data_IF_109517962772
#
_entry.id   IF_109517962772
#
_cell.length_a   1.000
_cell.length_b   1.000
_cell.length_c   1.000
_cell.angle_alpha   90.00
_cell.angle_beta   90.00
_cell.angle_gamma   90.00
#
_symmetry.space_group_name_H-M   'P 1'
#
loop_
_entity.id
_entity.type
_entity.pdbx_description
1 polymer ?
#
# COMPACT_ATOMS: atom_id res chain seq x y z
N UNK A 1 10.60 0.55 15.86
CA UNK A 1 11.59 1.13 14.94
C UNK A 1 10.55 -0.19 13.51
N UNK A 2 10.71 -1.46 13.97
CA UNK A 2 10.34 -2.88 12.63
C UNK A 2 8.91 -2.44 12.21
N UNK A 3 7.88 -1.55 12.79
CA UNK A 3 6.64 -1.40 12.91
C UNK A 3 6.09 -0.44 11.49
N UNK A 4 7.39 0.95 11.97
CA UNK A 4 7.21 2.15 11.34
C UNK A 4 7.56 1.60 9.65
N UNK A 5 8.41 0.61 9.86
CA UNK A 5 9.21 0.74 8.41
C UNK A 5 7.51 -0.23 7.33
N UNK A 6 6.86 -1.47 7.90
CA UNK A 6 5.55 -1.34 7.15
C UNK A 6 4.71 -0.61 7.08
N UNK A 7 4.60 0.27 7.69
CA UNK A 7 3.15 1.43 7.49
C UNK A 7 3.93 2.33 5.88
N UNK A 8 5.18 2.49 5.85
CA UNK A 8 5.26 2.98 4.98
C UNK A 8 6.09 3.01 3.63
N UNK A 9 5.67 1.54 3.45
CA UNK A 9 5.41 0.57 2.16
C UNK A 9 4.50 0.82 1.59
N UNK A 10 3.34 1.28 2.35
CA UNK A 10 1.89 1.62 2.05
C UNK A 10 1.65 2.91 1.40
N UNK A 11 2.57 4.24 1.77
CA UNK A 11 2.72 5.52 0.86
C UNK A 11 3.00 5.94 -0.22
N UNK A 12 4.19 4.75 -1.16
CA UNK A 12 4.70 4.99 -2.22
C UNK A 12 3.77 5.64 -2.99
N UNK A 13 1.93 6.44 -3.27
CA UNK A 13 1.94 6.95 -3.97
C UNK A 13 2.78 8.35 -4.14
N UNK A 14 3.84 8.48 -5.44
CA UNK A 14 3.88 9.81 -5.34
C UNK A 14 2.89 10.72 -5.39
N UNK A 15 3.15 11.92 -5.16
CA UNK A 15 2.13 13.13 -5.07
C UNK A 15 0.73 13.21 -5.87
N UNK A 16 0.45 12.07 -6.71
CA UNK A 16 -0.02 12.26 -7.67
C UNK A 16 -1.33 11.11 -7.29
N UNK A 17 -2.16 11.70 -7.03
CA UNK A 17 -3.46 11.01 -6.20
C UNK A 17 -3.99 9.73 -6.31
N UNK A 18 -2.89 8.99 -6.53
CA UNK A 18 -3.84 7.78 -6.53
C UNK A 18 -3.85 7.04 -5.22
N UNK A 19 -5.19 7.05 -4.56
CA UNK A 19 -5.75 7.18 -3.66
C UNK A 19 -4.98 5.29 -3.26
N UNK A 20 -4.61 5.43 -2.04
CA UNK A 20 -4.12 4.33 -1.44
C UNK A 20 -4.51 3.06 -1.61
N UNK A 21 -4.98 2.32 -2.36
CA UNK A 21 -5.58 1.23 -2.49
C UNK A 21 -4.65 0.02 -2.29
N UNK A 22 -4.37 -0.61 -1.35
CA UNK A 22 -4.07 -1.94 -1.08
C UNK A 22 -2.73 -2.69 -1.80
N UNK A 23 -1.88 -1.59 -1.64
CA UNK A 23 -0.11 -2.04 -1.99
C UNK A 23 0.01 -3.14 -1.38
N UNK A 24 -0.44 -4.05 -0.45
CA UNK A 24 -0.30 -5.17 -0.25
C UNK A 24 -0.24 -6.41 -1.22
N UNK A 25 -1.87 -6.25 -1.50
CA UNK A 25 -2.20 -7.45 -2.21
C UNK A 25 -1.43 -7.52 -3.33
N UNK A 26 -1.39 -5.99 -4.55
CA UNK A 26 -1.02 -6.01 -6.06
C UNK A 26 0.66 -6.43 -4.84
N UNK A 27 1.58 -6.14 -4.26
CA UNK A 27 2.78 -6.54 -3.66
C UNK A 27 2.69 -8.10 -3.70
N UNK A 28 1.72 -8.94 -2.88
CA UNK A 28 1.93 -10.39 -2.61
C UNK A 28 1.33 -11.05 -3.97
N UNK A 29 0.80 -10.11 -4.86
CA UNK A 29 0.73 -10.94 -6.34
C UNK A 29 1.79 -11.01 -7.12
N UNK A 30 2.37 -9.98 -7.24
CA UNK A 30 3.37 -9.63 -8.17
C UNK A 30 4.99 -10.60 -7.62
N UNK A 31 5.03 -10.86 -5.92
CA UNK A 31 5.88 -11.60 -5.43
C UNK A 31 5.76 -13.39 -5.89
N UNK A 32 4.26 -13.50 -6.03
CA UNK A 32 3.12 -14.42 -7.06
C UNK A 32 3.68 -15.22 -7.86
N UNK A 33 4.01 -13.96 -8.77
CA UNK A 33 4.38 -14.31 -9.81
C UNK A 33 5.22 -14.55 -10.12
N UNK A 34 6.14 -15.51 -10.99
CA UNK A 34 7.22 -15.47 -11.29
C UNK A 34 7.56 -14.38 -12.46
N UNK A 35 7.85 -13.19 -11.88
CA UNK A 35 8.58 -12.03 -12.65
C UNK A 35 9.64 -12.58 -13.03
N UNK A 36 9.73 -12.95 -14.69
CA UNK A 36 10.83 -13.42 -15.79
C UNK A 36 11.85 -12.74 -15.48
N UNK A 37 12.80 -12.69 -14.41
CA UNK A 37 13.26 -11.86 -14.41
C UNK A 37 14.42 -12.08 -14.93
N UNK A 38 14.06 -12.58 -16.83
CA UNK A 38 14.93 -12.75 -17.60
C UNK A 38 15.94 -13.65 -17.88
N UNK A 39 15.30 -15.07 -18.52
CA UNK A 39 16.15 -16.09 -19.48
C UNK A 39 16.91 -15.28 -20.63
N UNK A 40 16.10 -14.33 -21.22
CA UNK A 40 16.09 -13.91 -22.97
C UNK A 40 17.94 -14.00 -22.72
N UNK A 41 18.76 -14.57 -23.55
CA UNK A 41 20.30 -14.50 -24.23
C UNK A 41 20.91 -13.03 -24.18
N UNK A 42 19.60 -11.84 -24.41
CA UNK A 42 20.41 -10.60 -24.65
C UNK A 42 20.10 -10.11 -23.64
N UNK A 43 20.16 -9.75 -22.50
CA UNK A 43 20.13 -9.23 -21.40
C UNK A 43 20.94 -9.80 -20.30
N UNK A 44 22.24 -11.13 -20.98
CA UNK A 44 22.90 -11.46 -20.21
C UNK A 44 24.71 -11.06 -20.43
N UNK A 45 24.66 -9.85 -21.71
CA UNK A 45 26.10 -9.62 -21.75
C UNK A 45 26.08 -7.77 -21.74
N UNK A 46 25.06 -7.52 -20.81
CA UNK A 46 25.08 -5.63 -20.39
C UNK A 46 25.52 -6.00 -18.74
N UNK A 47 26.89 -5.65 -18.41
CA UNK A 47 27.24 -5.29 -17.05
C UNK A 47 26.64 -4.39 -16.72
N UNK A 48 26.45 -3.90 -15.33
CA UNK A 48 26.10 -2.82 -14.73
C UNK A 48 26.41 -1.41 -15.02
N UNK A 49 27.87 -1.52 -15.36
CA UNK A 49 27.90 -0.35 -15.80
C UNK A 49 27.84 0.42 -17.15
N UNK A 50 27.12 -0.71 -18.45
CA UNK A 50 26.81 -0.09 -19.14
C UNK A 50 25.34 -0.52 -19.42
N UNK A 51 24.42 0.41 -19.10
CA UNK A 51 22.71 0.49 -19.19
C UNK A 51 22.51 2.17 -19.54
N UNK A 52 22.47 2.33 -20.69
CA UNK A 52 22.70 3.49 -21.52
C UNK A 52 20.45 4.17 -21.15
N UNK A 53 20.82 5.23 -21.72
CA UNK A 53 19.58 5.80 -20.91
C UNK A 53 17.93 5.47 -21.33
N UNK A 54 18.12 5.05 -22.76
CA UNK A 54 17.60 4.66 -23.61
C UNK A 54 16.80 3.24 -23.61
N UNK A 55 17.70 2.17 -22.82
CA UNK A 55 18.00 0.94 -22.71
C UNK A 55 16.77 0.43 -22.55
N UNK A 56 15.86 -0.38 -23.05
CA UNK A 56 14.22 -1.36 -22.52
C UNK A 56 15.13 -1.95 -20.89
N UNK A 57 14.53 -1.81 -20.06
CA UNK A 57 14.66 -2.43 -18.31
C UNK A 57 13.46 -3.27 -18.35
N UNK A 58 12.13 -2.83 -18.56
CA UNK A 58 10.85 -3.34 -18.68
C UNK A 58 10.24 -3.65 -19.66
N UNK A 59 9.53 -4.93 -19.91
CA UNK A 59 8.87 -4.77 -20.80
C UNK A 59 7.26 -5.39 -20.13
N UNK A 60 6.61 -4.83 -20.87
CA UNK A 60 4.58 -5.26 -20.63
C UNK A 60 4.40 -5.74 -21.76
N UNK A 61 3.94 -6.93 -21.80
CA UNK A 61 3.27 -7.39 -23.64
C UNK A 61 4.94 -6.94 -24.22
N UNK A 62 4.09 -5.85 -25.28
CA UNK A 62 4.60 -5.13 -26.32
C UNK A 62 5.18 -3.46 -25.68
N UNK A 63 4.68 -3.46 -24.65
CA UNK A 63 5.76 -2.39 -24.13
C UNK A 63 6.55 -1.98 -23.71
N UNK A 64 7.01 -1.53 -23.56
CA UNK A 64 8.66 -0.93 -22.87
C UNK A 64 8.50 0.23 -21.69
N UNK A 65 9.70 0.13 -21.22
CA UNK A 65 10.13 1.35 -20.62
C UNK A 65 11.30 1.71 -20.07
N UNK A 66 12.11 2.42 -20.65
CA UNK A 66 13.60 2.69 -20.80
C UNK A 66 14.47 3.07 -19.39
N UNK A 67 15.42 2.77 -19.26
CA UNK A 67 16.36 3.19 -18.00
C UNK A 67 16.01 4.09 -17.33
N UNK A 68 16.39 5.74 -18.51
CA UNK A 68 15.37 6.59 -17.97
C UNK A 68 14.25 6.70 -17.51
N UNK A 69 13.02 6.15 -17.77
CA UNK A 69 11.69 6.62 -17.05
C UNK A 69 12.00 5.79 -15.71
N UNK A 70 12.71 4.29 -15.87
CA UNK A 70 12.61 4.49 -14.33
C UNK A 70 13.82 4.61 -13.61
N UNK A 71 14.66 5.17 -13.67
CA UNK A 71 15.39 6.11 -12.70
C UNK A 71 14.56 7.48 -12.54
N UNK A 72 13.75 7.93 -13.25
CA UNK A 72 12.72 9.17 -12.74
C UNK A 72 11.92 8.58 -11.58
N UNK A 73 11.19 7.18 -11.75
CA UNK A 73 10.75 6.96 -10.74
C UNK A 73 11.72 6.25 -9.56
N UNK A 74 12.31 6.03 -10.06
CA UNK A 74 13.41 5.87 -8.82
C UNK A 74 14.08 6.85 -7.64
N UNK A 75 14.31 7.96 -8.76
CA UNK A 75 14.77 9.34 -7.97
C UNK A 75 13.40 9.83 -7.09
N UNK A 76 11.86 9.63 -7.09
CA UNK A 76 10.98 10.43 -6.42
C UNK A 76 11.14 9.53 -5.32
N UNK A 77 10.78 8.26 -5.76
CA UNK A 77 10.68 7.16 -4.80
C UNK A 77 12.45 7.86 -3.76
N UNK A 78 13.32 7.59 -3.72
CA UNK A 78 13.92 8.08 -3.14
C UNK A 78 14.24 8.97 -2.65
N UNK A 79 13.85 10.04 -3.15
CA UNK A 79 13.73 11.12 -2.20
C UNK A 79 12.57 11.38 -0.89
N UNK A 80 11.41 10.55 -1.55
CA UNK A 80 10.76 10.51 -0.68
C UNK A 80 11.16 9.06 0.83
N UNK A 81 11.53 8.30 0.34
CA UNK A 81 12.32 7.81 1.96
C UNK A 81 13.15 8.59 2.42
N UNK A 82 13.81 9.00 1.55
CA UNK A 82 15.24 10.02 2.35
C UNK A 82 14.39 11.34 3.75
N UNK A 83 12.98 12.05 2.83
CA UNK A 83 12.27 12.57 3.61
C UNK A 83 11.65 12.61 4.80
N UNK A 84 11.09 11.25 4.85
CA UNK A 84 10.67 10.69 5.94
C UNK A 84 11.46 9.82 7.03
N UNK A 85 12.50 9.01 6.26
CA UNK A 85 13.04 8.48 7.25
C UNK A 85 14.77 8.47 7.29
N UNK A 86 15.37 9.93 6.43
CA UNK A 86 16.10 10.07 6.88
C UNK A 86 17.49 9.51 5.81
N UNK A 87 18.71 10.20 5.24
CA UNK A 87 19.82 9.26 4.25
C UNK A 87 20.13 7.69 4.62
N UNK A 88 19.95 7.96 6.13
CA UNK A 88 20.86 6.43 7.08
C UNK A 88 20.04 5.65 6.89
N UNK A 89 18.52 5.44 6.35
CA UNK A 89 17.67 4.05 5.47
C UNK A 89 18.50 3.34 4.87
N UNK A 90 19.33 3.80 4.10
CA UNK A 90 19.79 3.01 3.19
C UNK A 90 20.88 1.90 3.68
N UNK A 91 21.31 2.41 4.52
CA UNK A 91 22.43 1.65 5.44
C UNK A 91 21.82 0.88 5.83
N UNK A 92 20.38 0.16 6.15
CA UNK A 92 19.70 -0.62 6.63
C UNK A 92 19.61 -2.50 5.77
N UNK A 93 20.58 -3.23 5.91
CA UNK A 93 20.50 -4.34 5.19
C UNK A 93 19.41 -5.41 5.41
N UNK A 94 18.57 -5.07 6.64
CA UNK A 94 17.51 -6.62 6.75
C UNK A 94 16.18 -5.20 7.26
N UNK A 95 15.49 -4.69 5.90
CA UNK A 95 14.20 -4.18 6.27
C UNK A 95 12.68 -5.04 6.89
N UNK A 96 12.51 -6.20 5.89
CA UNK A 96 11.65 -6.93 5.69
C UNK A 96 12.13 -8.03 5.01
N UNK A 97 11.54 -9.55 5.59
CA UNK A 97 11.98 -10.74 4.94
C UNK A 97 13.47 -11.11 4.31
N UNK A 98 14.53 -10.34 4.96
CA UNK A 98 15.78 -10.58 4.80
C UNK A 98 16.05 -9.66 3.87
N UNK A 99 14.92 -8.70 3.20
CA UNK A 99 15.48 -7.77 1.81
C UNK A 99 16.22 -6.54 2.90
N UNK A 100 17.28 -5.60 2.29
CA UNK A 100 17.90 -4.70 1.97
C UNK A 100 16.62 -3.81 1.95
N UNK A 101 16.60 -2.21 2.76
CA UNK A 101 15.66 -1.46 2.18
C UNK A 101 16.47 -0.85 0.65
N UNK A 102 17.48 -0.78 0.16
CA UNK A 102 17.16 -0.81 -1.47
C UNK A 102 16.65 -2.03 -2.30
N UNK A 103 16.48 -3.13 -2.08
CA UNK A 103 15.78 -4.10 -2.62
C UNK A 103 14.39 -3.84 -2.68
N UNK A 104 14.00 -3.45 -1.32
CA UNK A 104 12.34 -3.28 -1.20
C UNK A 104 12.24 -2.28 -1.97
N UNK A 105 13.03 -1.21 -2.21
CA UNK A 105 12.36 -0.05 -2.87
C UNK A 105 12.76 -0.09 -4.28
N UNK A 106 14.06 -0.74 -5.02
CA UNK A 106 13.37 -1.07 -6.36
C UNK A 106 12.44 -1.91 -6.63
N UNK A 107 11.96 -3.15 -5.82
CA UNK A 107 10.58 -4.08 -5.94
C UNK A 107 9.76 -3.05 -6.05
N UNK A 108 9.28 -1.77 -5.07
CA UNK A 108 8.71 -1.04 -5.02
C UNK A 108 7.93 -0.48 -6.14
N UNK A 109 9.40 0.41 -6.67
CA UNK A 109 9.35 1.30 -8.28
C UNK A 109 9.01 0.07 -9.32
N UNK A 110 9.49 -0.97 -9.54
CA UNK A 110 9.25 -2.18 -10.48
C UNK A 110 7.74 -2.60 -10.66
N UNK A 111 6.84 -2.47 -9.21
CA UNK A 111 5.56 -2.98 -9.05
C UNK A 111 4.52 -2.04 -9.29
N UNK A 112 5.41 -0.64 -9.01
CA UNK A 112 4.43 0.98 -9.67
C UNK A 112 4.28 0.91 -11.17
N UNK A 113 5.51 1.06 -11.78
CA UNK A 113 5.85 0.89 -12.96
C UNK A 113 4.75 -0.12 -13.75
N UNK A 114 5.05 -1.53 -13.50
CA UNK A 114 4.43 -2.24 -14.13
C UNK A 114 2.69 -2.18 -14.17
N UNK A 115 2.08 -1.79 -12.52
CA UNK A 115 0.82 -1.80 -12.54
C UNK A 115 0.32 -0.32 -13.48
N UNK A 116 0.89 0.81 -13.65
CA UNK A 116 0.59 1.56 -14.43
C UNK A 116 0.47 1.09 -16.03
N UNK A 117 1.80 0.20 -16.43
CA UNK A 117 1.55 -0.06 -17.49
C UNK A 117 0.54 -0.79 -17.90
N UNK A 118 0.33 -2.07 -17.01
CA UNK A 118 -0.95 -3.12 -16.96
C UNK A 118 -1.95 -1.83 -17.43
N UNK A 119 -2.56 -0.87 -16.28
CA UNK A 119 -3.05 -0.28 -16.72
C UNK A 119 -3.89 0.29 -17.45
N UNK A 120 -2.32 1.36 -18.03
CA UNK A 120 -2.46 1.43 -19.18
C UNK A 120 -3.35 1.18 -20.73
N UNK A 121 -2.58 -0.60 -20.87
CA UNK A 121 -3.16 -1.19 -21.64
C UNK A 121 -4.34 -1.73 -21.52
N UNK A 122 -5.07 -2.13 -20.24
CA UNK A 122 -6.44 -2.27 -20.11
C UNK A 122 -7.41 -1.07 -20.74
N UNK A 123 -6.34 0.43 -20.41
CA UNK A 123 -7.76 1.63 -20.43
C UNK A 123 -7.93 1.50 -22.18
N UNK A 124 -6.66 1.18 -22.80
CA UNK A 124 -6.41 0.91 -24.75
C UNK A 124 -7.71 0.07 -24.91
N UNK A 125 -7.42 -1.15 -24.18
CA UNK A 125 -8.66 -2.22 -24.47
C UNK A 125 -10.09 -1.12 -24.15
N UNK A 126 -10.52 -0.85 -23.54
CA UNK A 126 -11.69 -0.73 -23.10
C UNK A 126 -12.01 0.54 -23.63
N UNK A 127 -10.93 1.47 -24.43
CA UNK A 127 -10.87 2.56 -24.95
C UNK A 127 -11.07 3.60 -23.85
N UNK A 128 -10.70 3.83 -22.73
CA UNK A 128 -10.46 5.22 -21.95
C UNK A 128 -9.42 5.53 -22.16
N UNK A 129 -9.54 7.32 -21.98
CA UNK A 129 -8.73 8.12 -22.62
C UNK A 129 -8.52 9.37 -21.96
N UNK A 130 -7.27 9.80 -21.73
CA UNK A 130 -7.46 11.26 -20.94
C UNK A 130 -7.83 12.51 -21.69
N UNK A 131 -9.08 12.94 -21.39
CA UNK A 131 -9.62 14.51 -22.47
C UNK A 131 -8.51 15.31 -22.21
N UNK A 132 -8.52 16.35 -22.92
CA UNK A 132 -7.67 17.54 -23.28
C UNK A 132 -7.00 18.12 -21.96
N UNK A 133 -8.22 18.64 -21.23
CA UNK A 133 -8.61 18.81 -20.01
C UNK A 133 -7.22 18.41 -19.01
N UNK A 134 -7.62 16.95 -18.90
CA UNK A 134 -7.06 16.24 -18.20
C UNK A 134 -5.63 16.04 -18.37
N UNK A 135 -5.24 15.78 -19.46
CA UNK A 135 -3.87 15.92 -20.61
C UNK A 135 -3.03 17.16 -19.58
N UNK A 136 -3.62 18.45 -20.33
CA UNK A 136 -3.07 19.92 -19.58
C UNK A 136 -2.67 20.30 -18.21
N UNK A 137 -3.90 19.26 -17.18
CA UNK A 137 -3.34 19.33 -15.89
C UNK A 137 -2.05 18.09 -15.52
N UNK A 138 -2.00 17.49 -16.53
CA UNK A 138 -1.06 16.28 -16.15
C UNK A 138 0.18 17.26 -16.69
N UNK A 139 0.21 17.36 -17.73
CA UNK A 139 1.68 18.19 -17.96
C UNK A 139 2.35 19.64 -17.41
N UNK A 140 0.62 20.32 -16.93
CA UNK A 140 1.01 21.18 -16.03
C UNK A 140 1.79 20.93 -14.78
N UNK A 141 1.32 19.91 -13.72
CA UNK A 141 1.95 19.28 -13.00
C UNK A 141 3.45 18.51 -12.97
N UNK A 142 3.52 17.90 -14.01
CA UNK A 142 4.65 17.41 -14.66
C UNK A 142 5.71 18.56 -14.28
N UNK A 143 5.70 19.64 -15.19
CA UNK A 143 6.34 20.60 -15.47
C UNK A 143 6.68 21.75 -14.01
N UNK A 144 5.62 21.73 -13.32
CA UNK A 144 5.75 22.26 -11.51
C UNK A 144 6.29 21.17 -10.73
N UNK A 145 6.88 20.05 -11.06
CA UNK A 145 7.58 19.10 -10.19
C UNK A 145 8.93 19.22 -10.77
N UNK A 146 9.09 18.99 -12.20
CA UNK A 146 10.25 19.50 -13.06
C UNK A 146 11.27 20.79 -12.56
N UNK A 147 10.37 21.76 -12.55
CA UNK A 147 10.70 22.88 -12.15
C UNK A 147 11.46 23.44 -10.64
N UNK A 148 10.63 22.45 -9.99
CA UNK A 148 11.32 22.32 -8.68
C UNK A 148 12.52 21.42 -8.19
N UNK A 149 12.64 20.43 -9.59
CA UNK A 149 14.00 19.75 -9.10
C UNK A 149 15.52 20.49 -9.57
N UNK A 150 16.25 20.31 -8.27
CA UNK A 150 17.61 21.26 -8.66
C UNK A 150 17.97 20.81 -9.95
N UNK A 151 18.88 21.63 -10.77
CA UNK A 151 19.46 21.67 -11.67
C UNK A 151 20.39 20.59 -11.80
N UNK A 152 20.87 20.09 -10.58
CA UNK A 152 22.27 19.45 -10.79
C UNK A 152 21.32 17.78 -10.40
N UNK A 153 20.51 17.57 -9.93
CA UNK A 153 19.51 16.58 -10.18
C UNK A 153 19.02 15.81 -11.38
N UNK A 154 18.75 16.96 -12.16
CA UNK A 154 18.42 16.94 -13.26
C UNK A 154 19.43 16.30 -14.32
N UNK A 155 20.22 16.60 -14.14
CA UNK A 155 21.62 16.23 -14.73
C UNK A 155 22.01 15.11 -14.73
N UNK A 156 22.29 14.91 -13.49
CA UNK A 156 23.04 13.97 -12.86
C UNK A 156 22.27 11.95 -12.84
N UNK A 157 20.81 12.79 -12.89
CA UNK A 157 19.69 11.32 -12.81
C UNK A 157 19.64 11.36 -14.62
N UNK A 158 19.69 12.64 -15.36
CA UNK A 158 19.23 12.49 -16.58
C UNK A 158 17.79 12.43 -16.50
N UNK A 159 17.16 13.59 -15.59
CA UNK A 159 15.31 13.69 -16.05
C UNK A 159 15.20 14.59 -16.74
N UNK A 160 13.80 14.18 -17.54
CA UNK A 160 13.59 15.18 -18.70
C UNK A 160 12.43 15.26 -18.73
N UNK A 161 11.77 16.65 -19.02
CA UNK A 161 10.59 17.06 -18.76
C UNK A 161 9.67 16.08 -19.40
N UNK A 162 9.58 15.84 -20.62
CA UNK A 162 9.10 14.45 -21.68
C UNK A 162 8.94 13.67 -21.13
N UNK A 163 10.08 13.19 -20.12
CA UNK A 163 10.02 11.33 -19.21
C UNK A 163 8.84 12.04 -18.50
N UNK A 164 9.03 13.16 -17.46
CA UNK A 164 7.78 13.38 -16.38
C UNK A 164 6.34 13.17 -17.01
N UNK A 165 6.42 14.78 -17.86
CA UNK A 165 5.00 14.07 -18.42
C UNK A 165 4.18 13.30 -18.75
N UNK A 166 4.96 12.23 -19.31
CA UNK A 166 4.24 10.96 -19.86
C UNK A 166 4.33 10.35 -18.09
N UNK A 167 4.78 10.06 -17.29
CA UNK A 167 4.92 9.73 -16.18
C UNK A 167 3.37 10.18 -15.75
N UNK A 168 3.50 11.55 -15.51
CA UNK A 168 1.60 11.70 -15.44
C UNK A 168 0.67 11.57 -15.73
N UNK A 169 0.89 11.77 -17.22
CA UNK A 169 -0.40 11.33 -17.96
C UNK A 169 -0.63 9.58 -17.87
N UNK A 170 0.51 8.75 -17.64
CA UNK A 170 -0.23 7.64 -17.99
C UNK A 170 -0.59 7.47 -16.00
N UNK A 171 -0.52 8.11 -15.25
CA UNK A 171 -0.86 7.73 -14.00
C UNK A 171 -1.88 8.34 -13.77
N UNK A 172 -2.41 9.13 -14.66
CA UNK A 172 -3.35 10.36 -14.24
C UNK A 172 -4.35 9.04 -14.92
N UNK A 173 -4.35 8.83 -16.08
CA UNK A 173 -5.11 7.33 -16.77
C UNK A 173 -5.45 6.48 -15.67
N UNK A 174 -4.57 5.70 -15.17
CA UNK A 174 -4.17 4.53 -14.28
C UNK A 174 -5.09 5.12 -13.12
N UNK A 175 -5.47 6.44 -12.99
CA UNK A 175 -6.32 6.83 -11.89
C UNK A 175 -7.87 6.99 -12.31
N UNK A 176 -7.85 7.75 -14.01
CA UNK A 176 -9.47 7.36 -14.43
C UNK A 176 -9.86 6.28 -14.66
N UNK A 177 -8.60 5.03 -15.05
CA UNK A 177 -9.18 3.52 -14.68
C UNK A 177 -10.31 2.85 -13.84
N UNK A 178 -8.96 3.78 -12.57
CA UNK A 178 -9.66 3.16 -11.07
C UNK A 178 -11.08 3.73 -11.33
N UNK A 179 -11.56 4.91 -11.25
CA UNK A 179 -12.54 5.35 -11.09
C UNK A 179 -13.79 5.03 -12.33
N UNK A 180 -13.58 4.78 -12.93
CA UNK A 180 -14.20 3.70 -14.45
C UNK A 180 -14.73 2.37 -13.58
N UNK A 181 -13.66 1.84 -13.19
CA UNK A 181 -14.41 0.75 -12.40
C UNK A 181 -14.93 0.62 -11.26
N UNK A 182 -14.66 1.54 -10.12
CA UNK A 182 -15.40 1.78 -9.36
C UNK A 182 -16.75 2.24 -9.54
N UNK A 183 -16.88 3.04 -10.17
CA UNK A 183 -17.94 3.39 -11.02
C UNK A 183 -19.02 2.61 -11.29
N UNK A 184 -18.55 1.35 -11.66
CA UNK A 184 -18.91 -0.27 -12.30
C UNK A 184 -19.89 -0.74 -10.90
N UNK A 185 -19.18 -0.22 -9.41
CA UNK A 185 -19.53 -1.24 -8.04
C UNK A 185 -20.82 -0.42 -7.40
N UNK A 186 -21.48 -1.96 -7.52
CA UNK A 186 -22.84 -1.31 -6.43
C UNK A 186 -22.59 -1.60 -5.36
N UNK A 187 -22.10 -0.57 -4.61
CA UNK A 187 -21.74 -0.97 -3.28
C UNK A 187 -23.26 -0.15 -2.15
N UNK A 188 -23.66 -0.78 -1.81
CA UNK A 188 -24.88 -0.35 -1.02
C UNK A 188 -25.01 -1.45 0.65
N UNK A 189 -24.69 -0.05 1.49
CA UNK A 189 -24.57 -0.17 2.95
C UNK A 189 -25.59 0.81 3.78
N UNK A 190 -26.77 0.39 3.91
CA UNK A 190 -27.62 0.83 4.32
C UNK A 190 -27.54 1.36 5.52
N UNK A 191 -27.31 2.37 5.67
CA UNK A 191 -27.15 3.45 6.89
C UNK A 191 -28.04 3.12 7.96
N UNK A 192 -29.13 2.89 8.44
CA UNK A 192 -29.62 2.27 9.60
C UNK A 192 -29.59 0.94 9.45
N UNK A 193 -28.51 0.05 9.09
CA UNK A 193 -28.14 -1.14 9.34
C UNK A 193 -26.59 -1.18 10.33
N UNK A 194 -26.07 -0.13 9.74
CA UNK A 194 -24.57 -0.58 10.56
C UNK A 194 -25.06 0.41 11.76
N UNK A 195 -23.71 -0.30 12.41
CA UNK A 195 -23.41 0.03 13.72
C UNK A 195 -21.89 -0.24 14.30
N UNK A 196 -21.29 0.83 14.63
CA UNK A 196 -19.95 0.99 15.26
C UNK A 196 -19.53 1.75 16.29
N UNK A 197 -18.17 0.74 16.99
CA UNK A 197 -17.55 2.35 18.28
C UNK A 197 -16.37 2.37 17.62
N UNK A 198 -15.69 3.13 18.44
CA UNK A 198 -14.55 3.79 18.21
C UNK A 198 -13.82 3.37 19.71
N UNK A 199 -12.61 2.38 19.34
CA UNK A 199 -11.91 1.70 20.44
C UNK A 199 -10.57 1.89 20.28
N UNK A 200 -10.15 2.32 21.49
CA UNK A 200 -8.96 1.64 21.84
C UNK A 200 -8.63 -0.33 21.66
N UNK A 201 -7.18 -0.74 21.27
CA UNK A 201 -7.10 -1.93 20.90
C UNK A 201 -6.36 -2.53 21.46
N UNK A 202 -5.97 -3.91 22.25
CA UNK A 202 -4.97 -4.30 22.36
C UNK A 202 -4.80 -5.93 21.69
N UNK A 203 -4.24 -6.10 20.93
CA UNK A 203 -3.94 -7.35 19.84
C UNK A 203 -2.62 -8.18 20.03
N UNK A 204 -2.94 -9.91 20.27
CA UNK A 204 -1.55 -10.31 20.01
C UNK A 204 -1.88 -11.50 19.25
N UNK A 205 -1.07 -11.88 18.37
CA UNK A 205 -1.30 -13.11 17.29
C UNK A 205 -1.39 -14.47 17.78
N UNK A 206 -2.17 -15.30 17.63
CA UNK A 206 -1.87 -16.25 18.04
C UNK A 206 -2.18 -17.85 17.07
N UNK A 207 -1.40 -18.95 17.12
CA UNK A 207 -1.39 -20.10 16.46
C UNK A 207 -1.90 -20.86 17.10
N UNK A 208 -1.96 -22.10 16.40
CA UNK A 208 -2.07 -23.56 17.28
C UNK A 208 -0.81 -24.18 18.22
N UNK A 209 -0.08 -23.22 18.33
CA UNK A 209 1.42 -23.53 19.12
C UNK A 209 1.63 -22.81 20.24
N UNK A 210 1.06 -21.71 20.34
CA UNK A 210 1.23 -20.67 21.17
C UNK A 210 -0.35 -20.15 21.49
N UNK A 211 -1.13 -21.04 21.58
CA UNK A 211 -2.33 -20.16 21.84
C UNK A 211 -2.80 -20.08 23.50
N UNK A 212 -2.56 -20.75 24.20
CA UNK A 212 -2.69 -20.99 25.60
C UNK A 212 -1.79 -19.99 26.34
N UNK A 213 -0.18 -19.71 25.58
CA UNK A 213 0.49 -18.83 26.22
C UNK A 213 0.27 -17.83 25.98
N UNK A 214 -0.13 -17.35 24.83
CA UNK A 214 -0.93 -15.76 24.20
C UNK A 214 -1.79 -15.59 25.10
N UNK A 215 -3.36 -16.39 25.29
CA UNK A 215 -4.19 -16.43 25.74
C UNK A 215 -3.82 -15.60 27.33
N UNK A 216 -3.06 -16.56 28.21
CA UNK A 216 -2.47 -16.42 29.39
C UNK A 216 -1.94 -14.69 30.08
N UNK A 217 -1.17 -14.50 28.49
CA UNK A 217 -0.77 -13.23 28.55
C UNK A 217 -1.69 -12.11 28.43
N UNK A 218 -2.34 -12.38 27.67
CA UNK A 218 -3.81 -11.45 27.08
C UNK A 218 -4.48 -11.41 28.73
N UNK A 219 -4.85 -12.54 29.46
CA UNK A 219 -5.70 -12.66 30.60
C UNK A 219 -5.06 -11.94 31.91
N UNK A 220 -3.71 -11.74 31.35
CA UNK A 220 -2.57 -10.80 32.34
C UNK A 220 -2.59 -8.89 32.28
N UNK A 221 -2.71 -8.73 30.53
CA UNK A 221 -3.07 -7.43 30.39
C UNK A 221 -4.27 -6.72 30.69
N UNK A 222 -5.59 -7.92 30.50
CA UNK A 222 -6.89 -7.51 30.85
C UNK A 222 -7.38 -7.52 32.45
N UNK A 223 -6.51 -8.17 33.24
CA UNK A 223 -5.94 -7.41 34.45
C UNK A 223 -5.57 -6.40 34.82
N UNK A 224 -4.42 -6.12 34.33
CA UNK A 224 -3.53 -4.72 34.28
C UNK A 224 -4.55 -3.75 33.78
N UNK A 225 -5.14 -3.46 32.87
CA UNK A 225 -5.69 -2.53 32.10
C UNK A 225 -7.54 -2.15 32.56
N UNK A 226 -7.68 -3.42 33.77
CA UNK A 226 -8.79 -3.25 34.81
C UNK A 226 -8.95 -2.56 36.07
N UNK A 227 -7.55 -3.25 36.28
CA UNK A 227 -7.01 -2.93 37.86
C UNK A 227 -6.12 -1.78 37.85
N UNK A 228 -5.32 -1.17 36.83
CA UNK A 228 -4.44 -0.53 37.03
C UNK A 228 -4.63 0.86 37.13
N UNK A 229 -3.99 2.57 37.42
CA UNK A 229 -4.07 3.82 37.27
C UNK A 229 -3.71 3.68 35.85
N UNK A 230 -3.00 3.11 35.04
CA UNK A 230 -2.47 3.44 33.98
C UNK A 230 -3.81 3.68 32.63
N UNK A 231 -4.12 4.31 31.96
CA UNK A 231 -4.87 4.39 31.12
C UNK A 231 -4.60 3.47 29.79
N UNK A 232 -5.87 2.75 29.51
CA UNK A 232 -5.50 1.60 28.50
C UNK A 232 -4.67 1.75 27.54
N UNK A 233 -5.04 3.43 26.78
CA UNK A 233 -3.94 3.63 25.40
C UNK A 233 -2.31 3.42 26.19
N UNK A 234 -2.11 3.86 27.19
CA UNK A 234 -0.61 3.67 27.64
C UNK A 234 -0.34 2.30 27.88
N UNK A 235 -1.18 1.35 28.51
CA UNK A 235 -0.72 -0.11 27.90
C UNK A 235 -1.02 -0.80 26.93
N UNK A 236 -1.58 -0.40 25.60
CA UNK A 236 -1.91 -0.45 24.90
C UNK A 236 -0.82 -0.22 23.94
N UNK A 237 -0.26 1.00 24.47
CA UNK A 237 0.95 1.27 23.46
C UNK A 237 2.37 0.68 23.38
N UNK A 238 2.23 0.05 24.74
CA UNK A 238 3.34 -0.98 24.97
C UNK A 238 3.37 -2.63 24.82
N UNK A 239 2.01 -2.80 24.66
CA UNK A 239 1.90 -4.19 24.78
C UNK A 239 0.90 -5.05 23.21
N UNK A 240 0.30 -4.03 22.93
CA UNK A 240 -0.75 -4.76 21.39
C UNK A 240 0.71 -4.70 20.29
N UNK A 241 0.22 -5.70 19.88
CA UNK A 241 0.82 -6.12 18.11
C UNK A 241 0.09 -5.09 17.21
N UNK A 242 -1.19 -4.93 17.27
CA UNK A 242 -1.78 -4.34 16.32
C UNK A 242 -0.65 -2.59 15.61
N UNK A 243 -1.23 -2.17 14.19
CA UNK A 243 -0.40 -1.49 13.84
C UNK A 243 -0.98 -0.29 13.87
N UNK A 244 -2.05 0.05 14.73
CA UNK A 244 -2.64 1.29 15.53
C UNK A 244 -2.99 0.80 16.91
N UNK A 245 -3.62 1.71 17.59
CA UNK A 245 -4.38 1.96 19.11
C UNK A 245 -5.93 1.87 18.59
N UNK A 246 -6.11 3.02 18.04
CA UNK A 246 -7.33 3.50 17.90
C UNK A 246 -8.14 2.78 16.92
N UNK A 247 -9.19 2.28 16.21
CA UNK A 247 -9.78 1.94 15.50
C UNK A 247 -11.67 2.20 15.37
N UNK A 248 -12.31 2.07 13.97
CA UNK A 248 -13.57 2.15 13.90
C UNK A 248 -13.79 0.49 13.86
N UNK A 249 -14.92 0.17 14.68
CA UNK A 249 -14.98 -1.38 14.76
C UNK A 249 -16.52 -1.55 14.74
N UNK A 250 -17.23 -1.95 14.01
CA UNK A 250 -18.88 -2.10 13.50
C UNK A 250 -19.03 -3.86 13.26
N UNK A 251 -20.57 -3.46 12.92
CA UNK A 251 -21.00 -5.05 13.07
C UNK A 251 -20.91 -5.56 11.98
N UNK A 252 -20.13 -5.23 10.72
CA UNK A 252 -19.67 -5.42 9.67
C UNK A 252 -18.24 -5.89 9.64
N UNK A 253 -17.70 -5.94 10.48
CA UNK A 253 -15.95 -6.62 10.95
C UNK A 253 -16.29 -8.29 10.25
N UNK A 254 -15.23 -8.42 10.03
CA UNK A 254 -14.82 -9.96 10.00
C UNK A 254 -14.75 -10.84 10.93
N UNK A 255 -13.91 -10.09 11.46
CA UNK A 255 -13.40 -10.91 13.08
C UNK A 255 -15.27 -10.80 13.87
N UNK A 256 -15.76 -11.99 13.54
CA UNK A 256 -17.45 -11.63 14.17
C UNK A 256 -17.44 -11.12 15.63
N UNK A 257 -16.55 -11.88 16.47
CA UNK A 257 -16.57 -11.80 18.14
C UNK A 257 -16.61 -10.87 18.39
N UNK A 258 -15.29 -10.26 17.64
CA UNK A 258 -14.42 -8.88 17.95
C UNK A 258 -15.73 -7.54 17.95
N UNK A 259 -16.20 -8.01 16.77
CA UNK A 259 -17.75 -7.41 15.98
C UNK A 259 -18.55 -7.10 17.46
N UNK A 260 -19.05 -8.35 17.69
CA UNK A 260 -20.56 -8.47 18.48
C UNK A 260 -19.57 -7.51 19.67
N UNK A 261 -18.44 -8.07 20.30
CA UNK A 261 -18.17 -7.64 21.73
C UNK A 261 -18.12 -5.82 21.65
N UNK A 262 -17.43 -5.34 20.46
CA UNK A 262 -17.52 -4.16 20.14
C UNK A 262 -18.57 -3.20 20.10
N UNK A 263 -19.53 -3.31 19.48
CA UNK A 263 -20.48 -2.40 19.47
C UNK A 263 -21.73 -2.63 20.63
N UNK A 264 -21.68 -3.59 21.26
CA UNK A 264 -22.25 -3.73 22.74
C UNK A 264 -21.73 -3.27 23.82
N UNK A 265 -19.97 -2.69 23.98
CA UNK A 265 -19.79 -1.52 24.99
C UNK A 265 -20.12 -0.78 25.09
N UNK A 266 -20.24 -0.10 26.14
CA UNK A 266 -20.33 0.98 26.32
C UNK A 266 -19.50 1.97 26.96
N UNK A 267 -19.45 3.33 26.45
CA UNK A 267 -18.40 4.22 26.64
C UNK A 267 -17.73 4.08 27.91
N UNK A 268 -16.61 4.00 27.99
CA UNK A 268 -15.26 3.62 28.75
C UNK A 268 -15.53 2.13 29.57
N UNK A 269 -16.09 1.48 28.64
CA UNK A 269 -15.94 -0.32 29.10
C UNK A 269 -15.02 -0.98 28.31
N UNK A 270 -14.39 -1.40 28.81
CA UNK A 270 -13.41 -2.48 28.66
C UNK A 270 -14.26 -3.95 28.55
N UNK A 271 -13.69 -4.51 26.95
CA UNK A 271 -14.59 -5.96 26.85
C UNK A 271 -13.75 -6.92 27.47
N UNK A 272 -14.33 -7.97 27.97
CA UNK A 272 -13.37 -9.54 28.01
C UNK A 272 -12.26 -9.93 27.04
N UNK A 273 -11.96 -10.82 27.02
CA UNK A 273 -10.54 -11.27 26.52
C UNK A 273 -11.72 -12.04 24.89
N UNK A 274 -11.52 -11.62 24.20
CA UNK A 274 -12.24 -11.74 22.60
C UNK A 274 -11.19 -12.67 22.38
N UNK A 275 -11.69 -13.68 21.53
CA UNK A 275 -10.89 -14.88 21.14
C UNK A 275 -11.08 -14.69 19.19
N UNK A 276 -10.53 -14.76 18.08
CA UNK A 276 -10.06 -14.55 16.81
C UNK A 276 -9.33 -15.86 16.48
N UNK A 277 -9.26 -16.28 14.84
CA UNK A 277 -9.00 -17.03 14.37
C UNK A 277 -7.94 -16.50 14.57
N UNK A 278 -6.80 -15.68 14.21
CA UNK A 278 -5.89 -14.63 14.15
C UNK A 278 -4.81 -14.26 15.18
N UNK A 279 -5.90 -14.74 16.48
CA UNK A 279 -5.45 -14.48 18.01
C UNK A 279 -6.88 -13.81 19.27
N UNK A 280 -5.88 -13.01 19.96
CA UNK A 280 -6.91 -12.21 21.14
C UNK A 280 -6.55 -10.79 20.97
N UNK A 281 -7.67 -10.57 21.25
CA UNK A 281 -8.52 -8.84 21.52
C UNK A 281 -8.76 -8.61 23.02
N UNK A 282 -8.81 -7.34 23.48
CA UNK A 282 -9.28 -6.62 24.17
C UNK A 282 -9.26 -4.89 23.37
N UNK A 283 -10.75 -4.87 23.92
CA UNK A 283 -11.11 -3.33 23.38
C UNK A 283 -12.05 -2.78 24.47
N UNK A 284 -11.37 -1.57 24.42
CA UNK A 284 -12.49 -0.37 25.22
C UNK A 284 -12.64 0.61 24.69
N UNK A 285 -13.68 0.66 24.79
CA UNK A 285 -14.91 1.99 23.99
C UNK A 285 -14.42 3.20 24.22
N UNK A 286 -14.03 4.16 23.59
CA UNK A 286 -14.39 5.69 23.73
C UNK A 286 -14.97 6.37 23.25
N UNK A 287 -15.90 5.68 22.18
CA UNK A 287 -17.25 6.37 21.74
C UNK A 287 -17.89 5.66 21.28
N UNK A 288 -19.25 5.09 21.55
CA UNK A 288 -20.20 4.46 21.47
C UNK A 288 -20.75 5.05 20.04
N UNK A 289 -22.32 4.21 19.45
CA UNK A 289 -22.97 4.19 18.23
C UNK A 289 -23.33 5.89 17.71
N UNK A 290 -22.95 6.39 16.75
CA UNK A 290 -23.40 7.39 16.67
C UNK A 290 -23.68 8.14 14.98
N UNK A 291 -24.58 8.44 14.29
CA UNK A 291 -24.51 8.72 12.77
C UNK A 291 -23.22 9.07 12.48
N UNK A 292 -22.30 9.89 12.99
CA UNK A 292 -20.97 10.29 12.37
C UNK A 292 -19.67 9.10 12.40
N UNK A 293 -20.13 8.11 13.18
CA UNK A 293 -19.30 6.92 13.23
C UNK A 293 -19.91 5.86 12.19
N UNK A 294 -21.33 5.84 12.15
CA UNK A 294 -22.09 4.73 11.30
C UNK A 294 -21.47 5.71 10.09
N UNK A 295 -20.92 6.91 9.41
CA UNK A 295 -20.82 7.36 8.18
C UNK A 295 -19.73 7.02 7.67
N UNK A 296 -18.41 7.14 8.79
CA UNK A 296 -17.19 7.05 8.98
C UNK A 296 -16.82 5.26 8.81
N UNK A 297 -17.39 4.68 9.36
CA UNK A 297 -17.47 2.96 9.14
C UNK A 297 -18.12 2.42 7.97
N UNK A 298 -19.14 3.39 7.41
CA UNK A 298 -19.53 3.01 5.91
C UNK A 298 -18.67 3.61 4.58
N UNK A 299 -17.41 4.81 4.82
CA UNK A 299 -16.79 4.50 4.37
C UNK A 299 -15.33 3.84 4.26
N UNK A 300 -15.19 3.54 5.65
CA UNK A 300 -14.24 2.37 5.53
C UNK A 300 -14.23 1.28 4.80
N UNK A 301 -16.34 0.79 4.67
CA UNK A 301 -16.19 -0.84 4.04
C UNK A 301 -16.77 -0.51 2.49
N UNK A 302 -16.97 0.85 2.30
CA UNK A 302 -16.87 0.94 0.70
C UNK A 302 -15.23 0.84 0.28
N UNK A 303 -14.18 1.95 1.11
CA UNK A 303 -13.42 1.77 0.49
C UNK A 303 -12.50 0.50 0.35
N UNK A 304 -12.86 -0.45 2.03
CA UNK A 304 -12.36 -1.76 1.80
C UNK A 304 -13.13 -2.92 0.69
N UNK A 305 -13.77 -2.60 -0.01
CA UNK A 305 -14.71 -3.33 -0.84
C UNK A 305 -14.20 -2.38 -2.70
N UNK A 306 -13.70 -1.76 -2.63
CA UNK A 306 -13.42 -1.18 -3.66
C UNK A 306 -12.21 -1.50 -3.78
N UNK A 307 -11.19 -1.51 -2.67
CA UNK A 307 -9.73 -1.77 -3.04
C UNK A 307 -9.97 -3.86 -2.96
N UNK A 308 -10.89 -4.21 -2.41
CA UNK A 308 -10.76 -5.64 -2.87
C UNK A 308 -10.95 -5.95 -4.25
N UNK A 309 -12.19 -5.17 -4.93
CA UNK A 309 -12.46 -5.80 -6.12
C UNK A 309 -11.80 -5.15 -6.91
N UNK A 310 -10.75 -3.73 -7.09
CA UNK A 310 -9.87 -3.48 -7.86
C UNK A 310 -8.37 -4.21 -8.13
N UNK A 311 -8.27 -4.71 -6.71
CA UNK A 311 -7.45 -5.54 -6.76
C UNK A 311 -7.79 -7.28 -7.56
N UNK A 312 -8.59 -7.89 -7.45
CA UNK A 312 -9.18 -8.93 -8.43
C UNK A 312 -9.77 -8.55 -10.15
N UNK A 313 -9.89 -7.44 -9.97
CA UNK A 313 -9.56 -6.69 -11.40
C UNK A 313 -8.28 -6.69 -12.25
N UNK A 314 -7.36 -5.78 -11.04
CA UNK A 314 -6.13 -5.48 -12.06
C UNK A 314 -5.33 -7.12 -11.80
N UNK A 315 -5.63 -8.00 -11.27
CA UNK A 315 -5.20 -9.50 -11.35
C UNK A 315 -5.48 -9.74 -12.48
N UNK A 316 -6.73 -10.03 -12.99
CA UNK A 316 -7.61 -10.40 -13.83
C UNK A 316 -6.67 -9.83 -15.05
N UNK A 317 -6.29 -8.66 -15.71
CA UNK A 317 -5.60 -7.69 -16.57
C UNK A 317 -4.26 -7.80 -16.36
N UNK A 318 -3.54 -8.15 -15.32
CA UNK A 318 -1.87 -8.36 -14.98
C UNK A 318 -1.90 -9.88 -16.13
N UNK A 319 -2.82 -10.69 -15.42
CA UNK A 319 -2.65 -12.00 -16.19
C UNK A 319 -2.85 -12.26 -17.58
N UNK A 320 -2.99 -11.14 -18.38
CA UNK A 320 -3.09 -11.25 -19.79
C UNK A 320 -1.59 -10.70 -20.67
N UNK A 321 -0.68 -10.61 -19.61
CA UNK A 321 0.56 -9.71 -19.96
C UNK A 321 1.45 -10.35 -19.69
N UNK A 322 2.66 -10.46 -20.72
CA UNK A 322 4.31 -10.69 -19.95
C UNK A 322 5.05 -9.89 -19.47
N UNK A 323 5.35 -9.77 -18.17
CA UNK A 323 6.53 -9.06 -17.26
C UNK A 323 7.85 -9.15 -17.60
N UNK A 324 8.73 -9.02 -18.35
CA UNK A 324 9.92 -8.76 -18.29
C UNK A 324 10.68 -7.96 -17.34
N UNK A 325 11.92 -7.83 -16.60
CA UNK A 325 12.41 -7.43 -16.18
C UNK A 325 13.74 -7.10 -16.08
N UNK A 326 14.81 -6.58 -16.63
CA UNK A 326 16.26 -6.71 -17.05
C UNK A 326 17.17 -7.39 -16.05
N UNK A 327 18.20 -7.89 -15.99
CA UNK A 327 18.57 -8.52 -14.85
C UNK A 327 19.75 -7.16 -14.25
N UNK A 328 20.32 -6.89 -15.07
CA UNK A 328 21.05 -5.74 -15.14
C UNK A 328 20.40 -4.50 -13.82
N UNK A 329 19.40 -4.44 -13.76
CA UNK A 329 18.45 -3.72 -13.12
C UNK A 329 18.29 -4.15 -11.67
N UNK A 330 18.49 -5.33 -11.20
CA UNK A 330 18.55 -5.90 -10.42
C UNK A 330 19.93 -6.25 -9.31
N UNK A 331 20.70 -6.06 -10.60
CA UNK A 331 22.57 -6.48 -9.90
C UNK A 331 22.93 -4.58 -9.73
N UNK A 332 21.98 -3.73 -10.01
CA UNK A 332 22.65 -1.91 -10.23
C UNK A 332 22.70 -1.52 -9.18
N UNK A 333 22.60 -2.42 -7.76
CA UNK A 333 22.97 -1.64 -6.68
C UNK A 333 23.26 -2.86 -5.58
#
# INVERSE_FOLDING_TARGET
MKRFILAILVCVSMCIGVVGCGSEAVATDIQNRRIDYGSSERAASVSNSNLKEDSSVIAVGKTTVSYKEYKTYYYFMKNQYESILGTDIWKYNKAVKDKSVGQEAIESVLRQIIQVKVIGKEAAIEKVQLATDEKEEADYRAKTVFDSIPAKDKQTQGIELKVLSKIFEENKLAQKMYNVQMGKLKIDYAANTLSAAKVELIYQAANAKNKETVKNTMSRILSEVTSSQNSFYTVAKNKTQADAIEYVIGNQDSRTNLAKAVVSLKKNQTSTLIEEKDGFYIAHCIQTNSASLQQQYRNQLVSEKQTESFQKTYKTWSDKFDVKVSKALLAAN
#
